data_IF_380606242064
#
_entry.id   IF_380606242064
#
_cell.length_a   1.000
_cell.length_b   1.000
_cell.length_c   1.000
_cell.angle_alpha   90.00
_cell.angle_beta   90.00
_cell.angle_gamma   90.00
#
_symmetry.space_group_name_H-M   'P 1'
#
loop_
_entity.id
_entity.type
_entity.pdbx_description
1 polymer ?
#
# COMPACT_ATOMS: atom_id res chain seq x y z
N UNK A 1 -15.78 3.42 6.76
CA UNK A 1 -14.69 2.77 6.65
C UNK A 1 -13.33 3.51 5.95
N UNK A 2 -12.70 4.23 6.50
CA UNK A 2 -11.41 4.71 6.03
C UNK A 2 -10.51 4.09 4.99
N UNK A 3 -9.93 3.90 3.80
CA UNK A 3 -9.18 3.36 3.53
C UNK A 3 -8.14 3.75 2.77
N UNK A 4 -6.70 3.34 3.31
CA UNK A 4 -5.60 3.67 3.17
C UNK A 4 -4.72 3.03 1.94
N UNK A 5 -4.46 3.53 1.17
CA UNK A 5 -4.09 2.71 -0.09
C UNK A 5 -2.38 2.91 0.29
N UNK A 6 -1.79 2.10 0.20
CA UNK A 6 -0.01 1.83 0.58
C UNK A 6 0.50 1.24 -1.09
N UNK A 7 1.26 2.31 -1.49
CA UNK A 7 2.04 1.53 -2.52
C UNK A 7 3.50 1.69 -2.52
N UNK A 8 4.72 1.22 -2.81
CA UNK A 8 6.09 1.10 -2.92
C UNK A 8 6.16 -0.14 -3.34
N UNK A 9 7.95 -0.50 -2.70
CA UNK A 9 8.69 -1.43 -4.02
C UNK A 9 8.27 -2.98 -2.79
N UNK A 10 7.54 -3.81 -3.92
CA UNK A 10 7.64 -5.07 -3.29
C UNK A 10 8.31 -6.13 -3.87
N UNK A 11 9.54 -6.01 -4.39
CA UNK A 11 10.49 -5.99 -4.62
C UNK A 11 12.05 -5.57 -4.63
N UNK A 12 13.09 -5.88 -5.17
CA UNK A 12 14.12 -4.83 -4.56
C UNK A 12 14.95 -4.80 -3.09
N UNK A 13 15.78 -3.80 -3.73
CA UNK A 13 16.43 -3.55 -1.93
C UNK A 13 16.55 -2.15 -1.58
N UNK A 14 16.12 -2.01 -0.11
CA UNK A 14 15.99 -0.60 0.37
C UNK A 14 16.65 -0.90 1.74
N UNK A 15 16.66 0.44 2.68
CA UNK A 15 16.88 0.46 3.86
C UNK A 15 15.55 -0.17 4.32
N UNK A 16 15.27 -1.41 5.28
CA UNK A 16 14.18 -1.47 5.43
C UNK A 16 13.89 -1.14 7.00
N UNK A 17 15.15 -0.09 8.07
CA UNK A 17 14.96 0.58 8.86
C UNK A 17 14.18 2.38 8.81
N UNK A 18 14.51 2.15 7.22
CA UNK A 18 13.76 3.86 6.91
C UNK A 18 12.79 3.61 6.29
N UNK A 19 12.32 2.54 6.02
CA UNK A 19 11.13 2.65 5.16
C UNK A 19 10.30 2.19 6.53
N UNK A 20 10.81 1.36 7.56
CA UNK A 20 9.46 1.40 8.47
C UNK A 20 9.18 3.05 9.09
N UNK A 21 10.40 3.27 9.34
CA UNK A 21 9.65 4.60 10.00
C UNK A 21 9.11 5.54 9.09
N UNK A 22 8.72 5.51 7.41
CA UNK A 22 8.60 6.08 6.69
C UNK A 22 6.61 5.88 6.65
N UNK A 23 6.40 4.48 6.52
CA UNK A 23 5.65 3.69 6.70
C UNK A 23 5.12 4.46 7.93
N UNK A 24 5.18 4.63 9.39
CA UNK A 24 5.11 5.10 9.99
C UNK A 24 4.76 6.29 10.46
N UNK A 25 5.34 7.04 10.00
CA UNK A 25 5.11 8.33 9.99
C UNK A 25 3.96 8.92 8.61
N UNK A 26 3.70 8.33 7.56
CA UNK A 26 2.30 7.92 7.06
C UNK A 26 1.21 8.04 7.12
N UNK A 27 1.95 6.80 8.09
CA UNK A 27 0.31 6.60 8.79
C UNK A 27 -0.47 6.94 9.68
N UNK A 28 0.64 7.68 10.53
CA UNK A 28 0.21 8.62 11.38
C UNK A 28 -0.27 10.26 11.03
N UNK A 29 0.50 10.45 9.95
CA UNK A 29 0.09 12.01 9.38
C UNK A 29 -1.49 11.67 8.94
N UNK A 30 -1.69 10.55 8.13
CA UNK A 30 -2.95 10.35 7.19
C UNK A 30 -4.21 10.06 8.60
N UNK A 31 -3.89 10.27 9.80
CA UNK A 31 -4.19 9.79 10.77
C UNK A 31 -4.68 10.89 11.34
N UNK A 32 -4.11 11.66 11.71
CA UNK A 32 -4.25 12.90 11.91
C UNK A 32 -5.17 13.74 11.18
N UNK A 33 -4.53 13.77 9.89
CA UNK A 33 -5.74 14.56 9.12
C UNK A 33 -6.97 14.19 8.79
N UNK A 34 -7.44 13.17 8.93
CA UNK A 34 -8.44 12.62 8.79
C UNK A 34 -9.11 12.53 10.66
N UNK A 35 -8.46 12.41 11.08
CA UNK A 35 -8.93 12.15 12.75
C UNK A 35 -9.90 10.74 12.95
N UNK A 36 -10.61 10.87 14.20
CA UNK A 36 -10.76 9.94 14.90
C UNK A 36 -11.90 8.98 13.82
N UNK A 37 -11.91 8.06 13.22
CA UNK A 37 -12.13 7.29 12.36
C UNK A 37 -11.59 5.40 12.41
N UNK A 38 -12.74 4.80 11.95
CA UNK A 38 -12.20 3.13 11.42
C UNK A 38 -11.13 3.06 10.37
N UNK A 39 -9.68 2.79 10.57
CA UNK A 39 -8.99 2.71 9.15
C UNK A 39 -8.79 1.50 8.81
N UNK A 40 -8.74 1.12 7.23
CA UNK A 40 -8.52 0.00 7.23
C UNK A 40 -7.41 0.16 5.64
N UNK A 41 -6.32 -0.84 6.17
CA UNK A 41 -4.98 -0.44 4.94
C UNK A 41 -4.95 -1.54 3.72
N UNK A 42 -4.68 -0.94 3.00
CA UNK A 42 -5.29 -1.77 1.46
C UNK A 42 -3.86 -1.40 0.91
N UNK A 43 -3.37 -2.62 0.61
CA UNK A 43 -2.04 -3.03 -0.16
C UNK A 43 -2.14 -4.04 -1.28
N UNK A 44 -1.13 -4.38 -1.69
CA UNK A 44 -1.07 -5.23 -2.80
C UNK A 44 -1.02 -6.79 -1.51
N UNK A 45 -1.33 -7.85 -2.14
CA UNK A 45 -1.38 -8.99 -0.84
C UNK A 45 -0.07 -9.67 -0.70
N UNK A 46 0.94 -9.71 -1.42
CA UNK A 46 2.28 -9.80 -1.08
C UNK A 46 2.80 -9.89 0.03
N UNK A 47 3.66 -10.84 0.77
CA UNK A 47 4.19 -10.43 2.41
C UNK A 47 5.78 -9.82 1.82
N UNK A 48 6.01 -9.22 1.06
CA UNK A 48 7.25 -8.71 0.60
C UNK A 48 7.15 -7.54 0.49
N UNK A 49 8.31 -6.55 0.55
CA UNK A 49 8.64 -4.88 0.66
C UNK A 49 7.74 -4.28 1.51
N UNK A 50 7.48 -2.88 0.72
CA UNK A 50 6.35 -2.06 1.37
C UNK A 50 5.13 -2.80 1.99
N UNK A 51 4.48 -3.10 1.24
CA UNK A 51 3.18 -3.76 1.60
C UNK A 51 2.79 -4.61 2.55
N UNK A 52 4.48 -5.46 3.06
CA UNK A 52 4.36 -5.99 4.44
C UNK A 52 4.72 -5.18 5.79
N UNK A 53 5.34 -4.25 5.12
CA UNK A 53 6.14 -3.30 6.17
C UNK A 53 4.20 -2.53 6.54
N UNK A 54 3.95 -2.14 5.86
CA UNK A 54 2.46 -1.53 5.62
C UNK A 54 1.46 -1.81 6.52
N UNK A 55 1.33 -3.40 6.47
CA UNK A 55 0.67 -4.65 6.93
C UNK A 55 0.58 -4.56 8.70
N UNK A 56 1.92 -4.93 9.48
CA UNK A 56 2.34 -4.66 10.23
C UNK A 56 2.56 -3.79 10.80
N UNK A 57 2.25 -2.43 9.83
CA UNK A 57 1.99 -1.48 11.04
C UNK A 57 1.01 -1.22 11.02
N UNK A 58 0.06 -1.18 10.22
CA UNK A 58 -1.78 -1.82 10.62
C UNK A 58 -2.15 -2.64 11.69
N UNK A 59 -1.81 -3.83 11.85
CA UNK A 59 -1.87 -4.68 12.72
C UNK A 59 -1.47 -3.94 13.99
N UNK A 60 -0.14 -3.63 14.33
CA UNK A 60 0.05 -2.69 15.69
C UNK A 60 -0.77 -2.04 16.24
N UNK A 61 -1.57 -1.82 15.17
CA UNK A 61 -2.44 -0.22 15.09
C UNK A 61 -3.98 -0.45 15.28
N UNK A 62 -3.85 -2.04 15.28
CA UNK A 62 -5.25 -2.48 15.11
C UNK A 62 -6.53 -2.38 13.85
N UNK A 63 -5.76 -1.88 12.79
CA UNK A 63 -6.38 -1.65 11.93
C UNK A 63 -7.09 -2.70 10.83
N UNK A 64 -7.73 -2.35 10.14
CA UNK A 64 -8.23 -3.97 9.33
C UNK A 64 -7.59 -3.75 8.21
N UNK A 65 -6.75 -4.94 7.62
CA UNK A 65 -5.96 -5.30 6.72
C UNK A 65 -6.76 -5.42 5.06
N UNK A 66 -6.44 -5.13 3.51
CA UNK A 66 -7.52 -5.91 2.78
C UNK A 66 -6.11 -5.89 1.58
N UNK A 67 -6.11 -7.10 0.57
CA UNK A 67 -5.07 -7.13 0.19
C UNK A 67 -5.74 -7.15 -1.22
N UNK A 68 -5.75 -6.40 -1.96
CA UNK A 68 -6.09 -6.76 -3.64
C UNK A 68 -4.95 -6.96 -4.72
N UNK A 69 -4.94 -7.11 -5.34
CA UNK A 69 -4.03 -8.06 -6.10
C UNK A 69 -4.58 -8.83 -7.24
N UNK A 70 -3.76 -8.93 -8.24
CA UNK A 70 -3.40 -10.26 -9.61
C UNK A 70 -3.81 -11.72 -8.92
N UNK A 71 -4.03 -12.84 -9.27
CA UNK A 71 -3.78 -14.16 -8.97
C UNK A 71 -1.93 -14.86 -9.55
N UNK A 72 -1.58 -13.62 -9.85
CA UNK A 72 -0.27 -14.00 -9.85
C UNK A 72 0.57 -13.75 -8.40
N UNK A 73 -0.14 -13.16 -7.45
CA UNK A 73 0.33 -12.86 -6.40
C UNK A 73 0.02 -14.38 -5.58
N UNK A 74 -0.71 -15.13 -6.20
CA UNK A 74 -0.65 -16.54 -5.09
C UNK A 74 0.09 -17.39 -5.13
N UNK A 75 1.37 -17.04 -6.50
CA UNK A 75 2.57 -17.53 -6.80
C UNK A 75 3.68 -17.07 -5.88
N UNK A 76 3.49 -16.11 -4.90
CA UNK A 76 4.30 -15.43 -3.95
C UNK A 76 4.04 -15.88 -2.23
N UNK A 77 4.80 -15.48 -1.02
CA UNK A 77 4.13 -15.36 -0.02
C UNK A 77 3.07 -13.81 0.08
N UNK A 78 1.87 -14.71 0.82
CA UNK A 78 1.02 -13.53 1.25
C UNK A 78 0.77 -13.29 2.31
N UNK A 79 0.85 -11.80 2.93
CA UNK A 79 0.36 -11.88 3.99
C UNK A 79 -1.36 -11.59 4.26
N UNK A 80 -1.30 -12.20 5.21
CA UNK A 80 -2.15 -12.74 6.10
C UNK A 80 -3.48 -11.73 6.35
N UNK A 81 -3.90 -11.25 5.37
CA UNK A 81 -4.92 -9.99 5.47
C UNK A 81 -6.43 -10.44 6.02
N UNK A 82 -6.70 -9.48 6.44
CA UNK A 82 -8.43 -9.50 6.75
C UNK A 82 -9.68 -10.06 5.60
N UNK A 83 -9.14 -8.87 4.98
CA UNK A 83 -10.00 -9.39 3.27
C UNK A 83 -9.23 -9.31 2.20
N UNK A 84 -9.17 -10.55 1.00
CA UNK A 84 -8.76 -10.47 0.19
C UNK A 84 -9.74 -10.26 -0.99
N UNK A 85 -8.80 -9.71 -2.00
CA UNK A 85 -9.72 -9.34 -3.58
C UNK A 85 -8.74 -9.93 -4.77
N UNK A 86 -8.89 -10.65 -5.43
CA UNK A 86 -8.37 -11.35 -6.29
C UNK A 86 -9.06 -10.51 -7.83
N UNK A 87 -8.19 -9.89 -8.65
CA UNK A 87 -8.62 -9.05 -9.99
C UNK A 87 -7.76 -9.16 -10.85
N UNK A 88 -7.98 -9.78 -12.05
CA UNK A 88 -7.64 -10.02 -13.01
C UNK A 88 -6.03 -11.25 -12.95
N UNK A 89 -5.41 -11.33 -14.15
CA UNK A 89 -4.30 -12.76 -14.08
C UNK A 89 -3.05 -12.06 -14.55
N UNK A 90 -2.49 -10.90 -14.64
CA UNK A 90 -1.67 -10.11 -14.94
C UNK A 90 -1.70 -9.16 -13.72
N UNK A 91 0.00 -8.23 -13.59
CA UNK A 91 -0.22 -7.70 -12.79
C UNK A 91 -0.12 -6.41 -13.20
N UNK A 92 -1.08 -5.25 -12.55
CA UNK A 92 -1.56 -4.21 -13.04
C UNK A 92 -2.84 -4.33 -13.66
N UNK A 93 -3.54 -5.46 -13.73
CA UNK A 93 -5.05 -6.10 -13.61
C UNK A 93 -5.93 -5.10 -12.89
N UNK A 94 -5.58 -5.55 -11.57
CA UNK A 94 -6.05 -5.46 -10.20
C UNK A 94 -5.82 -3.49 -10.31
N UNK A 95 -5.28 -2.94 -10.85
CA UNK A 95 -5.44 -1.15 -10.46
C UNK A 95 -6.39 -0.62 -10.38
N UNK A 96 -7.24 -0.54 -11.32
CA UNK A 96 -8.15 0.08 -11.38
C UNK A 96 -9.30 -0.12 -10.07
N UNK A 97 -9.17 -1.62 -9.63
CA UNK A 97 -10.28 -1.54 -8.60
C UNK A 97 -9.27 -1.08 -7.22
N UNK A 98 -8.33 -1.14 -7.24
CA UNK A 98 -7.57 -1.02 -6.18
C UNK A 98 -7.86 0.76 -5.84
N UNK A 99 -7.50 1.60 -6.88
CA UNK A 99 -7.32 3.33 -6.71
C UNK A 99 -8.87 3.26 -6.40
N UNK A 100 -10.18 2.69 -6.93
CA UNK A 100 -11.17 2.47 -6.47
C UNK A 100 -12.14 2.64 -5.39
N UNK A 101 -10.74 1.50 -4.87
CA UNK A 101 -11.42 1.20 -3.20
C UNK A 101 -11.14 2.40 -2.27
N UNK A 102 -10.02 2.60 -2.40
CA UNK A 102 -9.06 3.52 -1.70
C UNK A 102 -9.22 5.11 -1.63
N UNK A 103 -9.52 5.92 -0.24
CA UNK A 103 -10.08 7.20 -0.22
C UNK A 103 -8.84 8.32 0.12
N UNK A 104 -7.26 7.55 0.24
CA UNK A 104 -6.30 8.12 -0.32
C UNK A 104 -4.96 7.44 -0.38
N UNK A 105 -3.76 7.40 -1.37
CA UNK A 105 -2.59 6.75 -1.12
C UNK A 105 -1.15 7.51 -0.76
N UNK A 106 -0.99 6.71 0.28
CA UNK A 106 0.77 6.66 0.21
C UNK A 106 1.68 5.82 -0.24
N UNK A 107 2.60 6.37 -0.97
CA UNK A 107 3.55 5.95 -1.94
C UNK A 107 4.76 6.01 -0.85
N UNK A 108 5.38 4.66 -0.68
CA UNK A 108 7.05 4.77 -0.51
C UNK A 108 7.86 4.11 -1.13
N UNK A 109 8.74 5.07 -1.67
CA UNK A 109 9.52 4.43 -2.85
C UNK A 109 9.09 4.39 -3.99
N UNK A 110 9.14 3.59 -4.64
CA UNK A 110 8.17 2.89 -5.58
C UNK A 110 9.07 2.09 -6.82
N UNK A 111 8.42 1.24 -7.16
CA UNK A 111 8.69 0.62 -8.75
C UNK A 111 7.93 1.49 -9.45
N UNK A 112 7.97 0.69 -10.99
CA UNK A 112 7.18 1.24 -11.87
C UNK A 112 5.32 1.57 -11.71
N UNK A 113 5.32 0.17 -11.70
CA UNK A 113 3.40 -0.11 -10.97
C UNK A 113 3.52 1.11 -9.98
N UNK A 114 4.15 1.33 -9.19
CA UNK A 114 3.37 1.96 -7.63
C UNK A 114 3.84 3.68 -8.42
N UNK A 115 4.24 4.20 -8.87
CA UNK A 115 5.21 5.36 -9.78
C UNK A 115 3.15 5.64 -10.76
N UNK A 116 2.85 4.66 -11.51
CA UNK A 116 1.66 4.61 -12.08
C UNK A 116 0.69 5.19 -12.02
N UNK A 117 0.47 4.09 -10.51
CA UNK A 117 -0.90 4.31 -9.68
C UNK A 117 -0.97 5.43 -9.24
N UNK A 118 0.49 6.15 -8.32
CA UNK A 118 0.29 7.36 -7.73
C UNK A 118 -0.30 8.46 -8.72
N UNK A 119 0.00 8.24 -10.51
CA UNK A 119 -0.03 9.12 -11.39
C UNK A 119 -1.39 9.48 -11.38
N UNK A 120 -2.06 7.84 -11.66
CA UNK A 120 -3.54 8.12 -11.85
C UNK A 120 -4.07 8.17 -10.36
N UNK A 121 -3.73 8.04 -9.46
CA UNK A 121 -4.45 8.80 -7.93
C UNK A 121 -4.77 10.33 -8.21
N UNK A 122 -3.55 10.82 -8.57
CA UNK A 122 -3.68 12.04 -8.78
C UNK A 122 -4.54 12.82 -9.74
N UNK A 123 -4.51 12.11 -10.50
CA UNK A 123 -5.74 12.15 -11.86
C UNK A 123 -6.86 11.89 -11.36
N UNK A 124 -7.29 11.31 -10.23
CA UNK A 124 -8.61 11.29 -9.85
C UNK A 124 -9.17 12.06 -9.05
N UNK A 125 -7.82 12.59 -8.56
CA UNK A 125 -8.23 13.61 -7.23
C UNK A 125 -8.18 13.08 -5.87
N UNK A 126 -7.80 11.79 -5.62
CA UNK A 126 -7.32 11.55 -4.80
C UNK A 126 -6.05 12.15 -3.44
N UNK A 127 -6.42 12.26 -2.31
CA UNK A 127 -5.18 12.81 -1.49
C UNK A 127 -4.14 11.71 -1.47
N UNK A 128 -2.44 12.44 -1.77
CA UNK A 128 -1.60 11.96 -2.30
C UNK A 128 -0.51 11.92 -1.00
N UNK A 129 0.01 11.18 -0.32
CA UNK A 129 1.12 11.08 0.54
C UNK A 129 2.57 9.98 0.25
N UNK A 130 3.58 11.52 -0.65
CA UNK A 130 4.89 10.53 -1.14
C UNK A 130 5.65 11.30 0.06
N UNK A 131 6.33 9.76 -0.32
CA UNK A 131 7.57 9.45 0.96
C UNK A 131 9.01 8.71 -0.34
N UNK A 132 9.95 9.86 -0.33
CA UNK A 132 10.90 8.75 -1.42
C UNK A 132 11.38 8.03 -0.25
N UNK A 133 12.37 6.93 -1.35
CA UNK A 133 13.22 5.23 -0.33
C UNK A 133 14.17 5.15 -1.53
N UNK A 134 15.16 5.73 -1.23
CA UNK A 134 16.41 5.08 -2.31
C UNK A 134 16.26 3.42 -2.47
N UNK A 135 16.03 3.23 -3.59
CA UNK A 135 16.66 1.71 -3.86
C UNK A 135 18.35 1.65 -4.06
N UNK A 136 18.61 0.18 -2.89
CA UNK A 136 20.20 0.06 -3.07
C UNK A 136 20.42 -0.65 -4.43
N UNK A 137 21.26 0.37 -4.97
CA UNK A 137 21.82 -0.37 -6.02
C UNK A 137 23.21 -1.72 -5.27
#
# INVERSE_FOLDING_TARGET
MFNIGVVGYSGGKFNEDVAKALVAIALDVVAEDNGDKKYALVSGLTDMGIPAIAYRAADKRGWKTVGIACSQADDNPCYDVDERIIEGEEWGDESDLFLNYIDCLVRVGGGEQSIEETKLAKEMGLPVYEYDLPEIK
#
